data_IF_392259156918
#
_entry.id   IF_392259156918
#
_cell.length_a   1.000
_cell.length_b   1.000
_cell.length_c   1.000
_cell.angle_alpha   90.00
_cell.angle_beta   90.00
_cell.angle_gamma   90.00
#
_symmetry.space_group_name_H-M   'P 1'
#
loop_
_entity.id
_entity.type
_entity.pdbx_description
1 polymer ?
#
# COMPACT_ATOMS: atom_id res chain seq x y z
N UNK A 1 5.70 -9.46 -1.24
CA UNK A 1 4.09 -9.27 -2.14
C UNK A 1 4.75 -7.77 -2.58
N UNK A 2 4.40 -7.57 -4.15
CA UNK A 2 4.49 -5.99 -4.40
C UNK A 2 3.35 -5.80 -5.24
N UNK A 3 3.64 -4.59 -5.13
CA UNK A 3 1.90 -3.85 -6.50
C UNK A 3 1.90 -2.86 -6.47
N UNK A 4 1.85 -1.88 -7.88
CA UNK A 4 1.78 -0.46 -7.79
C UNK A 4 0.22 0.02 -7.65
N UNK A 5 -0.07 1.15 -7.07
CA UNK A 5 -1.02 1.58 -6.46
C UNK A 5 -1.22 3.09 -6.38
N UNK A 6 -2.66 3.48 -6.73
CA UNK A 6 -3.04 5.00 -6.79
C UNK A 6 -4.06 4.82 -7.96
N UNK A 7 -5.00 5.08 -7.97
CA UNK A 7 -6.18 5.34 -9.20
C UNK A 7 -6.76 6.43 -9.46
N UNK A 8 -6.41 7.66 -8.66
CA UNK A 8 -6.69 9.36 -9.43
C UNK A 8 -8.02 9.80 -8.29
N UNK A 9 -8.27 9.00 -7.75
CA UNK A 9 -9.66 8.75 -6.36
C UNK A 9 -9.56 8.15 -6.09
N UNK A 10 -9.00 7.30 -5.09
CA UNK A 10 -9.25 6.70 -3.93
C UNK A 10 -8.25 6.97 -2.98
N UNK A 11 -8.61 7.43 -1.81
CA UNK A 11 -7.10 7.32 -0.53
C UNK A 11 -7.49 6.39 0.27
N UNK A 12 -8.30 6.00 0.45
CA UNK A 12 -8.04 4.37 1.51
C UNK A 12 -8.02 3.33 0.38
N UNK A 13 -6.47 2.82 0.10
CA UNK A 13 -6.53 1.69 -1.12
C UNK A 13 -6.50 -0.05 -0.20
N UNK A 14 -7.61 -1.06 -0.31
CA UNK A 14 -6.78 -2.15 -0.25
C UNK A 14 -6.10 -2.95 -0.69
N UNK A 15 -5.10 -3.89 -0.36
CA UNK A 15 -4.10 -4.12 -1.27
C UNK A 15 -4.15 -5.78 -0.60
N UNK A 16 -4.60 -6.78 -1.39
CA UNK A 16 -4.76 -8.31 -1.10
C UNK A 16 -3.20 -8.66 -1.55
N UNK A 17 -2.25 -9.34 -0.36
CA UNK A 17 -1.06 -9.61 -0.63
C UNK A 17 -1.52 -11.31 -0.13
N UNK A 18 -2.53 -11.67 0.08
CA UNK A 18 -2.35 -13.34 0.02
C UNK A 18 -1.12 -14.35 1.52
N UNK A 19 -0.99 -13.47 2.27
CA UNK A 19 0.37 -13.72 3.21
C UNK A 19 -0.10 -14.26 4.18
N UNK A 20 -1.61 -14.68 4.36
CA UNK A 20 -2.44 -15.42 5.15
C UNK A 20 -1.97 -15.38 7.03
N UNK A 21 -1.46 -13.81 6.92
CA UNK A 21 -0.71 -13.37 8.32
C UNK A 21 -1.20 -11.63 8.70
N UNK A 22 -1.13 -11.23 9.96
CA UNK A 22 -1.41 -9.75 10.18
C UNK A 22 0.11 -9.53 10.66
N UNK A 23 0.22 -10.25 10.84
CA UNK A 23 2.03 -9.88 11.25
C UNK A 23 2.83 -9.97 9.91
N UNK A 24 2.06 -8.51 9.32
CA UNK A 24 3.82 -7.96 8.05
C UNK A 24 4.16 -6.59 8.56
N UNK A 25 5.27 -6.27 6.97
CA UNK A 25 5.85 -5.28 7.51
C UNK A 25 5.10 -4.34 5.81
N UNK A 26 4.78 -3.17 6.00
CA UNK A 26 4.25 -2.67 4.90
C UNK A 26 5.40 -1.55 4.50
N UNK A 27 5.88 -1.18 3.60
CA UNK A 27 6.82 -0.09 2.84
C UNK A 27 6.11 0.14 1.68
N UNK A 28 6.17 2.04 1.76
CA UNK A 28 5.94 2.11 0.40
C UNK A 28 6.71 3.33 -0.58
N UNK A 29 6.45 3.10 -1.29
CA UNK A 29 7.75 4.35 -2.22
C UNK A 29 6.91 4.90 -3.47
N UNK A 30 7.72 6.21 -3.97
CA UNK A 30 7.09 6.95 -4.90
C UNK A 30 8.03 6.34 -6.30
N UNK A 31 7.13 5.70 -7.43
CA UNK A 31 7.48 5.57 -8.24
C UNK A 31 8.63 6.12 -8.97
N UNK A 32 8.05 7.37 -9.45
CA UNK A 32 8.95 8.54 -9.68
C UNK A 32 10.29 8.77 -9.15
N UNK A 33 10.46 8.60 -7.70
CA UNK A 33 11.15 9.88 -7.11
C UNK A 33 12.25 8.16 -6.57
N UNK A 34 11.61 6.88 -6.36
CA UNK A 34 12.09 5.79 -5.01
C UNK A 34 12.17 6.16 -3.98
N UNK A 35 11.55 7.49 -3.53
CA UNK A 35 12.00 7.96 -2.31
C UNK A 35 11.01 7.22 -1.41
N UNK A 36 11.20 6.15 -0.14
CA UNK A 36 10.12 6.26 0.71
C UNK A 36 8.76 6.85 1.13
N UNK A 37 7.34 6.47 1.38
CA UNK A 37 6.78 7.35 1.15
C UNK A 37 6.07 6.94 3.09
N UNK A 38 5.91 7.71 3.56
CA UNK A 38 5.13 7.04 5.11
C UNK A 38 3.52 6.93 5.27
N UNK A 39 2.97 6.05 5.49
CA UNK A 39 1.88 5.72 4.92
C UNK A 39 0.96 5.25 5.80
N UNK A 40 -0.27 5.70 6.23
CA UNK A 40 -1.11 4.73 7.56
C UNK A 40 -1.67 3.71 6.80
N UNK A 41 -1.40 2.74 7.68
CA UNK A 41 -2.36 0.81 7.55
C UNK A 41 -2.94 0.41 8.07
N UNK A 42 -3.56 -0.11 8.17
CA UNK A 42 -4.17 -0.81 8.79
C UNK A 42 -4.45 -2.46 8.46
N UNK A 43 -4.25 -3.39 8.89
CA UNK A 43 -3.90 -5.16 8.75
C UNK A 43 -5.72 -5.19 8.41
N UNK A 44 -6.52 -4.95 7.57
CA UNK A 44 -7.85 -5.67 7.84
C UNK A 44 -8.33 -6.67 7.68
N UNK A 45 -7.47 -7.91 7.17
CA UNK A 45 -7.68 -9.04 7.25
C UNK A 45 -6.21 -9.98 7.35
N UNK A 46 -5.91 -10.80 7.24
CA UNK A 46 -4.75 -12.25 7.05
C UNK A 46 -4.62 -12.03 5.28
N UNK A 47 -5.22 -11.66 4.63
CA UNK A 47 -4.57 -11.62 3.18
C UNK A 47 -4.59 -10.00 2.74
N UNK A 48 -5.28 -9.04 3.41
CA UNK A 48 -5.45 -7.58 3.11
C UNK A 48 -4.83 -6.58 4.14
N UNK A 49 -4.45 -5.80 3.47
CA UNK A 49 -4.01 -4.66 4.13
C UNK A 49 -4.78 -3.22 3.81
N UNK A 50 -4.95 -2.01 4.39
CA UNK A 50 -5.65 -1.14 3.57
C UNK A 50 -4.78 0.06 4.20
N UNK A 51 -4.19 0.94 2.70
CA UNK A 51 -3.66 1.92 3.03
C UNK A 51 -4.47 2.93 2.99
N UNK A 52 -3.99 3.87 4.33
CA UNK A 52 -4.76 5.41 3.87
C UNK A 52 -3.98 6.16 3.77
N UNK A 53 -4.18 7.32 2.40
CA UNK A 53 -3.38 8.76 2.41
C UNK A 53 -4.44 9.75 2.74
N UNK A 54 -3.69 10.99 2.90
CA UNK A 54 -4.27 11.87 3.07
C UNK A 54 -5.06 12.75 1.55
N UNK A 55 -4.04 12.43 0.46
CA UNK A 55 -4.75 13.04 -0.76
C UNK A 55 -5.01 11.53 -1.86
N UNK A 56 -5.40 10.84 -2.55
CA UNK A 56 -5.78 9.93 -3.40
C UNK A 56 -4.38 10.20 -4.30
N UNK A 57 -3.59 8.89 -4.56
CA UNK A 57 -2.40 8.78 -5.35
C UNK A 57 -3.37 9.25 -6.76
N UNK A 58 -2.20 9.90 -7.37
CA UNK A 58 -2.90 9.84 -9.12
C UNK A 58 -2.41 8.00 -9.37
N UNK A 59 -2.79 7.57 -10.58
CA UNK A 59 -2.88 6.36 -11.45
C UNK A 59 -1.59 5.64 -10.93
N UNK A 60 -0.95 4.58 -10.43
CA UNK A 60 -0.38 3.56 -10.13
C UNK A 60 1.38 4.50 -10.02
N UNK A 61 1.39 6.10 -8.66
CA UNK A 61 2.32 6.70 -8.80
C UNK A 61 3.24 5.92 -7.55
N UNK A 62 3.00 5.04 -6.76
CA UNK A 62 3.31 4.77 -5.78
C UNK A 62 3.53 2.66 -5.78
N UNK A 63 4.40 2.35 -5.34
CA UNK A 63 4.55 0.98 -5.19
C UNK A 63 4.88 0.72 -3.87
N UNK A 64 3.79 -0.62 -3.38
CA UNK A 64 3.53 -1.11 -1.78
C UNK A 64 4.26 -2.52 -2.14
N UNK A 65 5.22 -2.61 -1.06
CA UNK A 65 5.88 -3.69 -0.53
C UNK A 65 5.14 -4.43 0.57
N UNK A 66 5.21 -5.25 1.08
CA UNK A 66 4.44 -6.27 1.97
C UNK A 66 5.34 -7.51 2.11
N UNK A 67 6.13 -7.37 3.37
CA UNK A 67 6.38 -9.01 4.31
C UNK A 67 6.03 -9.25 5.27
N UNK A 68 5.87 -10.83 5.38
CA UNK A 68 5.10 -11.18 6.52
C UNK A 68 5.74 -12.51 6.43
#
# INVERSE_FOLDING_TARGET
FSQDIGDGSTSAIAVTHNLNTKDITVSVRDKATDAGVLVDWTATSVNVVTLTFATAPTAAAYRVAVTG
#
